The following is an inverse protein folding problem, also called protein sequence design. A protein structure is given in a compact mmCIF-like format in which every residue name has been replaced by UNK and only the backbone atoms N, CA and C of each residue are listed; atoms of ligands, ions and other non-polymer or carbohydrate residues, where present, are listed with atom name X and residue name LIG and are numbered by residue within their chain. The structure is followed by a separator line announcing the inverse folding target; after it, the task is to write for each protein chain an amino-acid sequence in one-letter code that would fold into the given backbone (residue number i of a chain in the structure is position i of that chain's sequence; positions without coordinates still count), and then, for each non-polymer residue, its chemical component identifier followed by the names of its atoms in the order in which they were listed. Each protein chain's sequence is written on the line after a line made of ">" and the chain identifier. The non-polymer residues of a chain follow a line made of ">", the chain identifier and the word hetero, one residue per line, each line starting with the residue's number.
data_IF_106650472198
#
_entry.id   IF_106650472198
#
_cell.length_a   1.000
_cell.length_b   1.000
_cell.length_c   1.000
_cell.angle_alpha   90.00
_cell.angle_beta   90.00
_cell.angle_gamma   90.00
#
_symmetry.space_group_name_H-M   'P 1'
#
loop_
_entity.id
_entity.type
_entity.pdbx_description
1 polymer ?
#
# COMPACT_ATOMS: atom_id res chain seq x y z
N UNK A 1 40.20 22.47 1.52
CA UNK A 1 38.71 23.04 1.44
C UNK A 1 37.76 21.80 0.11
N UNK A 2 38.37 21.75 -1.21
CA UNK A 2 38.08 21.10 -2.23
C UNK A 2 37.53 19.27 -2.09
N UNK A 3 38.64 18.80 -0.72
CA UNK A 3 37.74 17.88 -1.08
C UNK A 3 36.53 17.75 -0.04
N UNK A 4 36.33 18.86 0.91
CA UNK A 4 35.21 18.79 1.22
C UNK A 4 33.84 19.42 0.86
N UNK A 5 34.00 20.11 -0.06
CA UNK A 5 33.29 20.12 -0.98
C UNK A 5 32.77 19.27 -2.39
N UNK A 6 33.56 18.68 -2.77
CA UNK A 6 33.32 17.18 -3.31
C UNK A 6 32.51 16.01 -2.73
N UNK A 7 32.85 15.99 -1.06
CA UNK A 7 32.06 15.05 -0.36
C UNK A 7 30.25 15.72 -0.17
N UNK A 8 30.46 17.27 -0.12
CA UNK A 8 29.22 17.75 -0.06
C UNK A 8 28.20 17.60 -1.41
N UNK A 9 29.09 18.05 -2.44
CA UNK A 9 28.15 17.72 -3.59
C UNK A 9 27.69 16.47 -3.65
N UNK A 10 28.51 15.23 -4.15
CA UNK A 10 28.22 14.15 -4.00
C UNK A 10 27.27 13.50 -2.82
N UNK A 11 27.33 13.74 -1.40
CA UNK A 11 26.13 13.70 -0.64
C UNK A 11 24.65 14.06 -0.87
N UNK A 12 25.31 15.65 -1.25
CA UNK A 12 23.93 16.40 -2.23
C UNK A 12 23.01 15.58 -3.43
N UNK A 13 24.07 15.04 -4.16
CA UNK A 13 23.21 14.02 -5.23
C UNK A 13 22.76 13.06 -4.58
N UNK A 14 23.09 12.32 -3.68
CA UNK A 14 22.87 10.78 -3.77
C UNK A 14 21.49 11.04 -2.96
N UNK A 15 21.43 12.05 -1.70
CA UNK A 15 19.93 12.26 -1.17
C UNK A 15 18.61 13.10 -2.25
N UNK A 16 19.62 13.90 -2.94
CA UNK A 16 18.33 13.95 -4.33
C UNK A 16 17.93 12.42 -4.87
N UNK A 17 18.88 11.78 -5.05
CA UNK A 17 18.40 10.21 -5.81
C UNK A 17 17.73 9.25 -4.62
N UNK A 18 18.01 9.36 -3.64
CA UNK A 18 17.20 8.91 -2.97
C UNK A 18 15.56 9.47 -2.99
N UNK A 19 15.67 10.42 -2.62
CA UNK A 19 14.18 11.94 -2.59
C UNK A 19 13.37 11.22 -3.64
N UNK A 20 13.89 11.31 -4.87
CA UNK A 20 12.96 11.17 -6.00
C UNK A 20 12.84 9.44 -6.15
N UNK A 21 13.29 8.38 -5.89
CA UNK A 21 13.05 7.34 -5.83
C UNK A 21 11.97 7.15 -4.80
N UNK A 22 11.87 7.94 -3.02
CA UNK A 22 10.77 7.76 -2.50
C UNK A 22 9.74 8.19 -2.44
N UNK A 23 10.03 9.63 -3.59
CA UNK A 23 8.58 9.71 -4.21
C UNK A 23 8.12 8.85 -5.31
N UNK A 24 8.55 7.88 -6.32
CA UNK A 24 7.97 7.42 -6.92
C UNK A 24 7.29 5.90 -6.20
N UNK A 25 7.69 6.08 -4.88
CA UNK A 25 6.36 4.80 -4.41
C UNK A 25 5.63 5.74 -3.29
N UNK A 26 5.45 6.67 -3.02
CA UNK A 26 4.61 7.97 -2.97
C UNK A 26 3.48 7.58 -3.81
N UNK A 27 4.16 8.11 -4.95
CA UNK A 27 3.11 8.64 -6.10
C UNK A 27 2.34 6.84 -6.57
N UNK A 28 2.83 5.76 -6.48
CA UNK A 28 2.12 4.43 -6.51
C UNK A 28 1.16 4.47 -5.64
N UNK A 29 1.42 4.77 -4.26
CA UNK A 29 0.75 4.33 -3.26
C UNK A 29 -0.90 5.47 -3.53
N UNK A 30 -0.69 6.49 -3.84
CA UNK A 30 -1.41 7.72 -4.53
C UNK A 30 -2.44 7.44 -5.44
N UNK A 31 -1.48 6.53 -6.61
CA UNK A 31 -2.57 6.25 -7.93
C UNK A 31 -2.89 4.65 -7.21
N UNK A 32 -2.66 4.20 -6.85
CA UNK A 32 -3.32 2.41 -6.13
C UNK A 32 -4.55 2.98 -5.35
N UNK A 33 -4.65 3.60 -4.67
CA UNK A 33 -5.92 4.67 -3.89
C UNK A 33 -7.20 5.26 -4.65
N UNK A 34 -6.00 6.02 -5.46
CA UNK A 34 -7.02 6.69 -6.91
C UNK A 34 -7.69 5.64 -8.12
N UNK A 35 -7.48 4.67 -8.01
CA UNK A 35 -7.91 3.67 -8.93
C UNK A 35 -9.51 3.60 -8.90
N UNK A 36 -10.01 3.62 -10.17
CA UNK A 36 -11.65 3.76 -10.94
C UNK A 36 -12.18 2.47 -9.35
N UNK A 37 -13.29 3.02 -8.87
CA UNK A 37 -14.23 2.20 -7.80
C UNK A 37 -13.72 0.04 -7.98
N UNK A 38 -14.30 0.44 -9.12
CA UNK A 38 -14.67 -1.18 -10.10
C UNK A 38 -13.58 -2.12 -9.96
N UNK A 39 -11.69 -1.24 -10.28
CA UNK A 39 -10.75 -2.11 -10.39
C UNK A 39 -10.09 -2.14 -8.78
N UNK A 40 -10.55 -0.85 -8.12
CA UNK A 40 -10.04 -1.13 -6.76
C UNK A 40 -10.79 -2.09 -5.70
N UNK A 41 -12.40 -2.12 -5.93
CA UNK A 41 -12.62 -3.50 -5.03
C UNK A 41 -12.29 -4.20 -5.87
N UNK A 42 -11.94 -4.85 -7.17
CA UNK A 42 -11.46 -6.28 -7.53
C UNK A 42 -10.05 -6.21 -7.18
N UNK A 43 -9.31 -5.10 -7.21
CA UNK A 43 -8.14 -5.43 -6.35
C UNK A 43 -8.12 -5.69 -4.44
N UNK A 44 -8.92 -4.83 -3.95
CA UNK A 44 -9.17 -5.51 -2.31
C UNK A 44 -9.50 -6.61 -2.69
N UNK A 45 -10.67 -7.28 -3.23
CA UNK A 45 -11.51 -8.24 -3.19
C UNK A 45 -10.49 -9.49 -3.11
N UNK A 46 -8.94 -9.55 -4.30
CA UNK A 46 -7.78 -9.99 -4.11
C UNK A 46 -7.31 -10.36 -3.42
N UNK A 47 -7.03 -9.04 -2.59
CA UNK A 47 -6.09 -8.83 -1.66
C UNK A 47 -6.90 -10.31 -0.13
N UNK A 48 -7.99 -9.51 -0.21
CA UNK A 48 -8.78 -10.48 0.97
C UNK A 48 -8.66 -11.90 1.11
N UNK A 49 -9.08 -11.98 -0.43
CA UNK A 49 -8.22 -13.83 -0.95
C UNK A 49 -7.16 -14.24 -0.62
N UNK A 50 -6.29 -13.76 -0.72
CA UNK A 50 -4.92 -14.21 -0.63
C UNK A 50 -4.96 -14.76 1.06
N UNK A 51 -4.98 -12.99 1.66
CA UNK A 51 -4.79 -12.81 2.77
C UNK A 51 -5.47 -13.65 3.92
N UNK A 52 -7.02 -14.41 3.50
CA UNK A 52 -8.09 -14.80 4.34
C UNK A 52 -7.68 -16.55 4.44
N UNK A 53 -7.38 -16.84 5.70
CA UNK A 53 -7.10 -18.19 5.72
C UNK A 53 -8.23 -19.27 6.22
N UNK A 54 -9.45 -18.57 6.76
CA UNK A 54 -10.47 -19.19 7.32
C UNK A 54 -11.67 -18.67 6.53
N UNK A 55 -12.11 -17.67 6.58
CA UNK A 55 -12.96 -17.37 5.81
C UNK A 55 -13.76 -16.78 6.49
N UNK A 56 -13.39 -16.47 7.62
CA UNK A 56 -14.14 -15.74 8.87
C UNK A 56 -13.80 -14.30 9.24
N UNK A 57 -12.80 -13.93 8.84
CA UNK A 57 -12.01 -12.94 9.54
C UNK A 57 -13.05 -11.55 9.01
N UNK A 58 -12.82 -10.87 9.52
CA UNK A 58 -13.30 -9.56 9.53
C UNK A 58 -12.11 -8.44 8.81
N UNK A 59 -12.98 -7.76 7.89
CA UNK A 59 -12.30 -6.74 6.76
C UNK A 59 -12.58 -4.97 7.88
N UNK A 60 -11.19 -4.94 8.19
CA UNK A 60 -11.03 -3.47 8.50
C UNK A 60 -10.82 -2.73 7.34
N UNK A 61 -11.42 -1.80 6.77
CA UNK A 61 -11.44 -0.50 6.28
C UNK A 61 -11.11 0.38 6.90
N UNK A 62 -10.31 1.91 5.74
CA UNK A 62 -10.32 3.37 6.25
C UNK A 62 -11.69 3.83 6.28
N UNK A 63 -12.48 4.87 6.86
CA UNK A 63 -13.66 5.63 6.39
C UNK A 63 -14.04 5.73 5.35
N UNK A 64 -13.07 5.82 4.42
CA UNK A 64 -13.40 6.65 3.11
C UNK A 64 -13.76 5.51 2.25
N UNK A 65 -13.07 4.46 2.06
CA UNK A 65 -12.82 2.72 1.74
C UNK A 65 -14.53 2.18 2.14
N UNK A 66 -14.64 1.92 3.03
CA UNK A 66 -15.58 1.79 4.03
C UNK A 66 -17.45 2.31 3.18
N UNK A 67 -17.13 3.84 3.42
CA UNK A 67 -18.25 4.48 3.04
C UNK A 67 -18.38 3.94 1.36
N UNK A 68 -17.45 4.20 0.34
CA UNK A 68 -17.42 4.09 -1.12
C UNK A 68 -17.46 2.43 -1.68
N UNK A 69 -16.88 1.45 -1.32
CA UNK A 69 -16.70 0.05 -1.79
C UNK A 69 -17.15 -1.09 -0.65
N UNK A 70 -16.83 -0.96 0.45
CA UNK A 70 -17.58 -1.79 1.42
C UNK A 70 -18.50 -3.16 1.24
N UNK A 71 -19.81 -2.50 0.75
CA UNK A 71 -20.57 -3.34 0.23
C UNK A 71 -21.13 -4.04 -0.49
N UNK A 72 -19.94 -3.31 -1.66
CA UNK A 72 -19.29 -3.73 -2.99
C UNK A 72 -18.13 -4.78 -2.45
N UNK A 73 -17.32 -4.58 -1.83
CA UNK A 73 -15.96 -5.51 -1.62
C UNK A 73 -16.76 -7.14 -0.73
N UNK A 74 -17.95 -6.59 -0.05
CA UNK A 74 -18.11 -8.07 0.95
C UNK A 74 -19.19 -8.76 -0.05
N UNK A 75 -19.97 -8.01 -1.51
CA UNK A 75 -20.77 -8.73 -1.99
C UNK A 75 -19.57 -9.58 -3.14
N UNK A 76 -18.50 -8.99 -3.89
CA UNK A 76 -17.67 -9.76 -4.50
C UNK A 76 -16.72 -10.74 -3.45
N UNK A 77 -16.84 -10.75 -2.45
CA UNK A 77 -16.49 -11.96 -1.58
C UNK A 77 -17.35 -13.27 -1.39
N UNK A 78 -18.71 -12.95 -2.11
CA UNK A 78 -19.92 -14.10 -1.84
C UNK A 78 -19.69 -13.86 -0.01
N UNK A 79 -20.20 -12.99 0.80
CA UNK A 79 -20.95 -12.92 2.44
C UNK A 79 -19.91 -14.13 3.40
N UNK A 80 -18.68 -14.22 2.36
CA UNK A 80 -17.55 -15.27 3.79
C UNK A 80 -17.12 -14.00 4.64
N UNK A 81 -16.63 -13.35 4.66
CA UNK A 81 -15.93 -11.81 5.08
C UNK A 81 -16.70 -10.96 5.57
N UNK A 82 -16.65 -10.92 6.72
CA UNK A 82 -17.73 -9.20 7.47
C UNK A 82 -16.92 -8.00 7.76
N UNK A 83 -17.30 -6.86 7.09
CA UNK A 83 -16.85 -5.91 7.76
C UNK A 83 -16.72 -5.62 8.80
N UNK A 84 -15.40 -4.74 9.40
CA UNK A 84 -15.69 -4.41 11.16
C UNK A 84 -16.17 -3.32 11.57
N UNK A 85 -16.90 -2.99 12.22
CA UNK A 85 -17.48 -1.47 12.45
C UNK A 85 -16.08 -0.53 12.54
N UNK A 86 -15.08 -1.21 13.28
CA UNK A 86 -14.07 -0.37 13.38
C UNK A 86 -13.25 0.19 11.83
N UNK A 87 -12.82 0.89 11.76
CA UNK A 87 -12.13 1.74 10.72
C UNK A 87 -10.27 1.67 10.77
N UNK A 88 -9.91 1.94 10.01
CA UNK A 88 -8.07 2.08 10.26
C UNK A 88 -7.75 3.72 9.72
N UNK A 89 -6.46 3.76 10.62
CA UNK A 89 -6.09 5.00 10.14
C UNK A 89 -4.81 4.58 9.01
N UNK A 90 -5.06 4.11 7.82
CA UNK A 90 -4.01 4.26 6.64
C UNK A 90 -4.64 4.90 5.31
N UNK A 91 -3.97 4.87 4.30
CA UNK A 91 -4.52 5.53 2.74
C UNK A 91 -5.66 5.19 2.22
N UNK A 92 -5.11 3.25 2.11
CA UNK A 92 -6.14 2.57 1.85
C UNK A 92 -5.35 1.16 1.62
N UNK A 93 -6.53 0.51 1.38
CA UNK A 93 -5.73 -1.13 1.43
C UNK A 93 -7.20 -1.75 2.73
N UNK A 94 -6.51 -3.00 2.84
CA UNK A 94 -7.60 -3.44 3.91
C UNK A 94 -6.45 -4.05 5.18
N UNK A 95 -6.89 -4.42 6.64
CA UNK A 95 -6.58 -5.44 7.55
C UNK A 95 -7.63 -6.48 7.36
N UNK A 96 -7.23 -7.78 7.45
CA UNK A 96 -7.87 -8.40 7.84
C UNK A 96 -7.65 -9.16 9.61
N UNK A 97 -8.44 -8.81 10.02
CA UNK A 97 -8.74 -9.37 11.85
C UNK A 97 -9.75 -10.43 12.00
N UNK A 98 -8.80 -11.62 12.92
CA UNK A 98 -9.20 -12.44 13.63
C UNK A 98 -9.04 -12.72 14.78
N UNK A 99 -10.43 -12.09 15.64
CA UNK A 99 -9.81 -12.09 17.30
C UNK A 99 -8.51 -11.39 17.52
N UNK A 100 -7.26 -12.06 18.09
CA UNK A 100 -5.82 -11.33 18.36
C UNK A 100 -4.93 -11.09 17.20
N UNK A 101 -5.45 -12.02 15.83
CA UNK A 101 -4.71 -11.75 14.90
C UNK A 101 -5.02 -10.84 13.82
N UNK A 102 -4.02 -10.25 13.70
CA UNK A 102 -4.35 -9.43 12.35
C UNK A 102 -2.95 -9.19 11.28
N UNK A 103 -3.89 -9.18 9.86
CA UNK A 103 -2.83 -9.69 8.83
C UNK A 103 -3.11 -7.83 7.99
N UNK A 104 -2.20 -7.10 7.83
CA UNK A 104 -2.09 -6.10 7.26
C UNK A 104 -1.54 -6.14 6.00
N UNK A 105 -2.76 -5.55 4.63
CA UNK A 105 -3.34 -5.56 3.63
C UNK A 105 -3.25 -4.24 3.02
N UNK A 106 -2.58 -2.82 3.67
CA UNK A 106 -2.73 -2.19 3.78
C UNK A 106 -1.86 -1.84 1.98
N UNK A 107 -2.36 -0.78 1.26
CA UNK A 107 -1.39 -0.52 0.45
C UNK A 107 -0.13 0.32 0.30
N UNK A 108 -0.02 0.89 1.74
CA UNK A 108 1.54 1.39 2.36
C UNK A 108 2.42 0.52 2.40
N UNK A 109 2.25 -0.70 3.25
CA UNK A 109 2.48 -1.69 3.59
C UNK A 109 2.80 -2.64 2.30
N UNK A 110 2.07 -2.93 1.37
CA UNK A 110 2.49 -3.38 0.03
C UNK A 110 3.41 -3.30 -0.53
N UNK A 111 3.27 -1.22 -0.86
CA UNK A 111 4.46 -0.61 -1.80
C UNK A 111 5.52 -0.65 -0.84
N UNK A 112 5.58 -0.54 0.77
CA UNK A 112 6.91 -0.24 0.81
C UNK A 112 7.65 -2.00 1.27
N UNK A 113 6.85 -3.18 1.25
CA UNK A 113 7.20 -4.29 1.02
C UNK A 113 7.97 -4.52 -0.28
N UNK A 114 7.32 -4.09 -1.86
CA UNK A 114 7.93 -4.10 -2.59
C UNK A 114 9.04 -2.84 -3.27
N UNK A 115 9.19 -1.58 -2.32
CA UNK A 115 10.10 -0.61 -2.38
C UNK A 115 11.47 -1.46 -1.61
N UNK A 116 11.92 -2.10 -1.03
CA UNK A 116 12.43 -2.88 -0.02
C UNK A 116 13.61 -4.28 -1.07
N UNK A 117 12.74 -4.40 -2.41
CA UNK A 117 12.85 -5.02 -3.20
C UNK A 117 13.57 -4.34 -4.84
N UNK A 118 13.01 -3.57 -4.86
CA UNK A 118 13.00 -2.82 -6.33
C UNK A 118 13.47 -1.40 -6.11
N UNK A 119 14.14 -0.92 -4.70
CA UNK A 119 14.32 0.24 -4.50
C UNK A 119 16.13 0.24 -5.43
N UNK A 120 16.90 -0.42 -6.17
CA UNK A 120 17.78 -0.86 -6.94
C UNK A 120 17.21 -0.68 -8.58
N UNK A 121 16.77 -1.26 -8.90
CA UNK A 121 16.13 -1.27 -10.08
C UNK A 121 15.62 0.33 -10.62
N UNK A 122 14.35 1.00 -9.33
CA UNK A 122 13.84 2.30 -10.05
C UNK A 122 15.57 3.05 -10.29
N UNK A 123 15.86 2.72 -9.02
CA UNK A 123 17.66 3.45 -9.15
C UNK A 123 17.82 3.77 -10.56
N UNK A 124 18.28 2.31 -11.34
CA UNK A 124 18.52 2.54 -12.48
C UNK A 124 18.14 3.03 -13.71
N UNK A 125 16.58 2.65 -13.75
CA UNK A 125 15.93 2.98 -14.92
C UNK A 125 15.95 5.29 -14.49
N UNK A 126 16.05 5.92 -13.33
CA UNK A 126 15.59 6.92 -13.16
C UNK A 126 16.82 7.90 -13.37
N UNK A 127 18.04 6.75 -13.06
CA UNK A 127 19.68 7.84 -13.23
C UNK A 127 20.60 7.07 -13.94
N UNK A 128 20.51 5.87 -14.44
CA UNK A 128 21.31 5.29 -15.57
C UNK A 128 21.00 4.95 -17.23
#
# INVERSE_FOLDING_TARGET
>A
MERIARMEAKKSVLALKQEMVSKSFDLAVQKIVELPEERYVAFLAKLAKEASVTGDEEIVLNARDKAAVGEKLVNALGGKLHLSDSTGDFAGGLILRRGNVEVNCTVELLVELCRSEMSSEIAGVLFE
#
